data_IF_343408189260
#
_entry.id   IF_343408189260
#
_cell.length_a   1.000
_cell.length_b   1.000
_cell.length_c   1.000
_cell.angle_alpha   90.00
_cell.angle_beta   90.00
_cell.angle_gamma   90.00
#
_symmetry.space_group_name_H-M   'P 1'
#
loop_
_entity.id
_entity.type
_entity.pdbx_description
1 polymer ?
#
# COMPACT_ATOMS: atom_id res chain seq x y z
N UNK A 1 2.91 13.52 11.75
CA UNK A 1 2.84 12.68 11.38
C UNK A 1 2.71 13.46 9.82
N UNK A 2 4.00 12.39 8.66
CA UNK A 2 3.69 12.88 7.64
C UNK A 2 2.98 11.69 6.43
N UNK A 3 2.48 12.20 5.12
CA UNK A 3 1.52 11.70 4.12
C UNK A 3 2.39 11.63 3.20
N UNK A 4 2.28 9.95 2.69
CA UNK A 4 2.69 9.68 1.32
C UNK A 4 1.57 9.32 0.35
N UNK A 5 1.13 9.21 -0.50
CA UNK A 5 0.12 8.99 -1.54
C UNK A 5 0.09 9.87 -2.64
N UNK A 6 -0.84 8.46 -4.01
CA UNK A 6 -1.22 9.34 -4.78
C UNK A 6 -2.29 10.10 -4.96
N UNK A 7 -2.42 11.01 -5.87
CA UNK A 7 -3.00 12.43 -6.04
C UNK A 7 -4.23 12.36 -7.39
N UNK A 8 -5.31 12.34 -7.45
CA UNK A 8 -6.04 12.24 -8.66
C UNK A 8 -5.69 13.52 -9.39
N UNK A 9 -5.51 13.32 -10.68
CA UNK A 9 -4.94 13.84 -11.37
C UNK A 9 -6.29 15.14 -11.77
N UNK A 10 -7.73 14.99 -11.58
CA UNK A 10 -9.05 16.05 -11.82
C UNK A 10 -8.64 17.80 -10.37
N UNK A 11 -7.60 17.49 -9.92
CA UNK A 11 -7.65 18.73 -8.72
C UNK A 11 -7.19 19.80 -9.32
N UNK A 12 -7.90 20.84 -8.75
CA UNK A 12 -7.96 22.37 -9.50
C UNK A 12 -6.47 22.72 -8.96
N UNK A 13 -5.86 22.31 -7.82
CA UNK A 13 -4.82 23.05 -7.44
C UNK A 13 -3.52 22.68 -8.22
N UNK A 14 -3.32 21.32 -8.81
CA UNK A 14 -2.69 21.02 -10.16
C UNK A 14 -2.37 21.54 -10.99
N UNK A 15 -0.58 22.18 -10.90
CA UNK A 15 -0.72 22.70 -12.65
C UNK A 15 -1.01 22.03 -13.54
N UNK A 16 -1.49 22.60 -14.48
CA UNK A 16 -1.68 22.34 -16.03
C UNK A 16 -0.61 21.47 -16.44
N UNK A 17 0.53 21.22 -16.27
CA UNK A 17 1.92 20.50 -16.60
C UNK A 17 1.78 18.71 -16.38
N UNK A 18 0.94 18.87 -14.54
CA UNK A 18 0.40 17.63 -14.11
C UNK A 18 -0.57 17.01 -14.62
N UNK A 19 -1.56 17.62 -15.33
CA UNK A 19 -2.45 17.45 -15.62
C UNK A 19 -2.19 16.58 -16.85
N UNK A 20 -1.75 16.82 -18.02
CA UNK A 20 -1.53 16.21 -19.05
C UNK A 20 -0.56 15.09 -18.90
N UNK A 21 -1.39 14.06 -19.55
CA UNK A 21 -0.21 12.84 -19.60
C UNK A 21 0.92 12.59 -20.86
N UNK A 22 0.96 13.33 -21.53
CA UNK A 22 1.46 13.62 -22.32
C UNK A 22 3.33 14.15 -22.26
N UNK A 23 3.17 15.40 -21.20
CA UNK A 23 4.20 15.87 -20.41
C UNK A 23 5.40 15.45 -20.14
N UNK A 24 4.94 14.38 -19.04
CA UNK A 24 6.40 13.75 -18.79
C UNK A 24 7.36 12.50 -19.76
N UNK A 25 8.05 12.91 -19.86
CA UNK A 25 8.99 12.14 -20.66
C UNK A 25 9.22 10.68 -19.72
N UNK A 26 9.58 9.64 -20.70
CA UNK A 26 9.67 7.98 -19.82
C UNK A 26 10.84 8.39 -19.14
N UNK A 27 11.31 8.21 -17.77
CA UNK A 27 12.56 8.14 -17.30
C UNK A 27 12.47 9.65 -17.15
N UNK A 28 11.84 11.13 -17.38
CA UNK A 28 11.87 12.00 -16.89
C UNK A 28 10.65 12.89 -16.12
N UNK A 29 10.81 12.25 -14.65
CA UNK A 29 9.66 12.82 -13.38
C UNK A 29 9.63 14.08 -13.63
N UNK A 30 8.56 15.16 -13.65
CA UNK A 30 8.37 16.54 -13.25
C UNK A 30 8.08 16.48 -11.36
N UNK A 31 9.14 17.35 -10.95
CA UNK A 31 8.88 17.85 -9.42
C UNK A 31 8.50 18.82 -9.25
N UNK A 32 7.45 19.23 -8.75
CA UNK A 32 7.11 20.76 -7.84
C UNK A 32 7.47 20.80 -6.33
N UNK A 33 8.40 21.24 -5.56
CA UNK A 33 8.70 21.75 -4.09
C UNK A 33 7.82 22.74 -3.45
N UNK A 34 7.43 22.15 -2.31
CA UNK A 34 6.55 23.50 -2.22
C UNK A 34 7.02 22.80 -0.26
N UNK A 35 8.13 24.28 -0.04
CA UNK A 35 7.98 24.11 1.64
C UNK A 35 8.64 22.87 2.07
N UNK A 36 7.01 22.21 2.51
CA UNK A 36 7.19 21.01 3.40
C UNK A 36 6.88 19.50 2.85
N UNK A 37 6.76 20.02 1.08
CA UNK A 37 5.89 19.12 0.90
C UNK A 37 6.50 18.50 -0.77
N UNK A 38 6.81 17.92 -1.61
CA UNK A 38 6.93 17.02 -3.07
C UNK A 38 6.07 16.65 -3.85
N UNK A 39 5.19 17.59 -4.82
CA UNK A 39 4.80 16.73 -5.97
C UNK A 39 5.29 16.32 -7.11
N UNK A 40 5.31 14.83 -7.20
CA UNK A 40 6.18 14.44 -8.61
C UNK A 40 4.93 13.80 -9.32
N UNK A 41 5.47 13.92 -10.83
CA UNK A 41 4.90 13.34 -11.94
C UNK A 41 6.05 12.60 -12.88
N UNK A 42 5.07 11.35 -12.81
CA UNK A 42 5.84 10.34 -13.44
C UNK A 42 4.99 9.41 -14.61
N UNK A 43 5.82 8.74 -15.76
CA UNK A 43 4.72 8.17 -16.42
C UNK A 43 5.19 6.92 -16.21
N UNK A 44 4.23 5.92 -15.45
CA UNK A 44 4.23 4.63 -15.03
C UNK A 44 4.26 3.91 -16.79
N UNK A 45 3.16 4.08 -17.43
CA UNK A 45 3.14 3.65 -19.16
C UNK A 45 3.23 4.64 -20.00
N UNK A 46 3.27 4.15 -21.15
CA UNK A 46 2.60 5.21 -22.72
C UNK A 46 1.79 6.17 -22.32
N UNK A 47 0.68 5.68 -22.11
CA UNK A 47 -0.70 6.95 -21.51
C UNK A 47 -1.16 6.96 -20.50
N UNK A 48 -0.15 6.32 -19.56
CA UNK A 48 -0.56 6.21 -18.39
C UNK A 48 0.69 7.69 -17.20
N UNK A 49 0.30 8.49 -17.09
CA UNK A 49 1.27 9.43 -15.65
C UNK A 49 0.66 9.63 -14.54
N UNK A 50 1.04 9.35 -13.49
CA UNK A 50 0.78 8.99 -11.89
C UNK A 50 1.54 10.00 -11.30
N UNK A 51 0.45 10.71 -10.52
CA UNK A 51 0.65 12.24 -9.40
C UNK A 51 0.92 11.43 -8.06
N UNK A 52 2.26 12.00 -7.72
CA UNK A 52 2.21 11.62 -5.97
C UNK A 52 2.52 12.77 -5.18
N UNK A 53 2.31 13.08 -3.99
CA UNK A 53 2.87 14.00 -3.10
C UNK A 53 3.48 13.42 -1.94
N UNK A 54 4.09 13.59 -1.11
CA UNK A 54 4.77 13.20 -0.35
C UNK A 54 5.58 14.61 0.43
N UNK A 55 5.47 14.06 1.87
CA UNK A 55 5.61 15.50 2.38
C UNK A 55 6.75 15.05 3.69
N UNK A 56 7.54 13.52 3.41
CA UNK A 56 8.58 13.45 3.89
C UNK A 56 9.83 13.40 2.71
N UNK A 57 9.90 13.70 1.80
CA UNK A 57 10.77 14.17 0.71
C UNK A 57 10.91 15.26 0.59
N UNK A 58 12.33 15.81 0.25
CA UNK A 58 12.51 17.38 0.01
C UNK A 58 13.13 17.48 -1.07
N UNK A 59 13.63 16.20 -2.12
CA UNK A 59 14.45 15.98 -3.30
C UNK A 59 13.85 15.27 -4.38
N UNK A 60 14.51 15.63 -5.45
CA UNK A 60 14.47 15.16 -6.73
C UNK A 60 14.53 13.55 -7.35
N UNK A 61 15.55 13.35 -6.22
CA UNK A 61 16.23 11.39 -6.41
C UNK A 61 15.60 10.39 -6.80
N UNK A 62 16.22 10.19 -7.81
CA UNK A 62 15.88 9.08 -9.10
C UNK A 62 16.91 8.15 -8.53
N UNK A 63 16.51 7.10 -8.15
CA UNK A 63 16.89 5.33 -7.84
C UNK A 63 16.94 4.36 -9.01
N UNK A 64 17.83 4.01 -8.96
CA UNK A 64 18.10 2.57 -10.12
C UNK A 64 17.61 1.53 -9.36
N UNK A 65 15.87 1.53 -9.56
CA UNK A 65 15.92 -0.01 -8.99
C UNK A 65 15.66 -1.23 -9.75
N UNK A 66 16.29 -1.98 -9.04
CA UNK A 66 16.63 -3.71 -9.84
C UNK A 66 16.08 -3.88 -10.79
N UNK A 67 16.15 -3.69 -11.71
CA UNK A 67 15.26 -3.88 -13.67
C UNK A 67 15.57 -2.79 -14.30
N UNK A 68 16.49 -1.96 -14.77
CA UNK A 68 16.47 -0.96 -15.60
C UNK A 68 15.28 0.30 -15.45
N UNK A 69 14.26 0.30 -14.21
CA UNK A 69 13.42 1.41 -14.79
C UNK A 69 14.28 2.55 -13.47
N UNK A 70 14.44 4.00 -14.22
CA UNK A 70 14.56 4.99 -13.48
C UNK A 70 12.99 5.30 -13.00
N UNK A 71 13.08 5.44 -11.39
CA UNK A 71 11.95 6.20 -10.67
C UNK A 71 12.24 7.01 -9.77
N UNK A 72 11.51 7.70 -9.71
CA UNK A 72 11.92 8.78 -8.33
C UNK A 72 11.64 7.83 -7.11
N UNK A 73 12.62 7.70 -5.89
CA UNK A 73 12.75 7.58 -4.63
C UNK A 73 11.63 7.47 -4.06
N UNK A 74 10.61 8.69 -3.96
CA UNK A 74 9.31 9.14 -4.12
C UNK A 74 8.46 7.89 -4.14
N UNK A 75 8.55 7.22 -5.53
CA UNK A 75 7.56 6.72 -5.96
C UNK A 75 7.76 5.40 -5.87
N UNK A 76 9.47 4.61 -5.31
CA UNK A 76 9.90 3.66 -4.87
C UNK A 76 9.38 3.18 -3.16
N UNK A 77 9.47 4.24 -2.82
CA UNK A 77 9.27 4.34 -1.33
C UNK A 77 7.51 4.11 -1.17
N UNK A 78 6.30 4.71 -1.84
CA UNK A 78 5.24 4.74 -1.85
C UNK A 78 5.09 3.18 -2.13
N UNK A 79 5.37 3.01 -3.35
CA UNK A 79 5.37 1.36 -3.95
C UNK A 79 5.65 0.11 -2.40
N UNK A 80 7.03 0.66 -1.88
CA UNK A 80 7.03 -0.55 -1.23
C UNK A 80 6.18 -0.21 0.63
N UNK A 81 5.51 1.18 0.37
CA UNK A 81 4.67 1.11 1.84
C UNK A 81 3.29 0.59 1.57
N UNK A 82 3.03 1.24 0.57
CA UNK A 82 1.32 0.93 -0.16
C UNK A 82 0.56 -0.23 -0.03
N UNK A 83 1.15 -1.08 0.15
CA UNK A 83 0.75 -2.60 -0.02
C UNK A 83 0.29 -2.79 1.37
N UNK A 84 0.32 -2.11 2.70
CA UNK A 84 -0.21 -3.35 3.88
C UNK A 84 -1.35 -3.20 4.36
N UNK A 85 -2.46 -2.47 3.61
CA UNK A 85 -3.59 -2.80 3.60
C UNK A 85 -4.32 -4.13 2.69
N UNK A 86 -4.14 -3.87 1.38
CA UNK A 86 -3.88 -4.79 0.53
C UNK A 86 -3.96 -6.48 0.84
N UNK A 87 -2.76 -5.93 1.43
CA UNK A 87 -2.13 -7.80 2.00
C UNK A 87 -2.89 -7.73 3.06
N UNK A 88 -3.10 -7.07 4.06
CA UNK A 88 -4.25 -7.44 5.09
C UNK A 88 -5.64 -8.06 4.46
N UNK A 89 -6.68 -7.44 3.59
CA UNK A 89 -7.30 -7.64 2.89
C UNK A 89 -7.16 -8.84 2.41
N UNK A 90 -5.96 -8.97 1.22
CA UNK A 90 -6.02 -10.81 1.01
C UNK A 90 -5.73 -11.30 2.18
N UNK A 91 -5.28 -11.29 3.32
CA UNK A 91 -5.14 -12.57 4.32
C UNK A 91 -6.43 -12.64 4.84
N UNK A 92 -7.31 -11.38 5.51
CA UNK A 92 -8.48 -11.50 5.85
C UNK A 92 -9.22 -12.18 4.78
N UNK A 93 -9.66 -12.42 3.18
CA UNK A 93 -10.17 -12.89 2.31
C UNK A 93 -9.50 -14.34 2.00
N UNK A 94 -8.81 -14.39 2.41
CA UNK A 94 -8.36 -16.20 2.27
C UNK A 94 -8.48 -17.02 3.37
N UNK A 95 -8.74 -15.85 4.84
CA UNK A 95 -8.46 -16.51 6.03
C UNK A 95 -10.34 -16.63 6.44
N UNK A 96 -10.85 -15.85 5.66
CA UNK A 96 -12.34 -15.25 6.06
C UNK A 96 -13.26 -16.38 6.57
N UNK A 97 -13.79 -16.20 7.58
CA UNK A 97 -14.90 -17.13 8.64
C UNK A 97 -16.48 -16.85 8.12
N UNK A 98 -16.23 -15.60 6.96
CA UNK A 98 -18.06 -15.50 7.33
C UNK A 98 -18.51 -16.65 6.62
N UNK A 99 -20.04 -16.34 6.89
CA UNK A 99 -21.15 -17.51 6.23
C UNK A 99 -22.08 -16.63 5.59
N UNK A 100 -22.68 -17.28 4.48
CA UNK A 100 -23.65 -16.40 3.73
C UNK A 100 -25.14 -16.74 5.28
N UNK A 101 -25.20 -14.88 5.41
CA UNK A 101 -25.73 -14.34 6.25
C UNK A 101 -27.27 -13.30 5.33
N UNK A 102 -28.31 -13.01 6.55
CA UNK A 102 -29.36 -12.44 5.81
C UNK A 102 -29.02 -10.85 6.81
N UNK A 103 -28.01 -10.56 7.77
CA UNK A 103 -28.23 -9.17 8.59
C UNK A 103 -26.72 -8.85 8.92
N UNK A 104 -26.34 -7.43 8.61
CA UNK A 104 -25.45 -6.76 8.27
C UNK A 104 -24.72 -7.15 9.76
N UNK A 105 -25.47 -6.71 10.92
CA UNK A 105 -24.47 -6.82 12.28
C UNK A 105 -23.64 -8.23 12.11
N UNK A 106 -24.24 -9.01 11.68
CA UNK A 106 -23.24 -10.42 11.95
C UNK A 106 -22.16 -10.27 10.66
N UNK A 107 -22.39 -9.94 9.96
CA UNK A 107 -20.81 -9.31 8.59
C UNK A 107 -20.01 -8.73 9.51
N UNK A 108 -20.62 -7.53 10.13
CA UNK A 108 -19.55 -6.80 10.75
C UNK A 108 -18.65 -7.35 11.88
N UNK A 109 -19.76 -8.71 12.56
CA UNK A 109 -19.11 -9.67 13.59
C UNK A 109 -17.97 -10.22 13.34
N UNK A 110 -18.02 -10.91 11.56
CA UNK A 110 -17.45 -11.80 10.99
C UNK A 110 -15.99 -10.91 10.95
N UNK A 111 -16.38 -9.51 9.85
CA UNK A 111 -15.27 -8.94 9.84
C UNK A 111 -14.28 -8.64 10.81
N UNK A 112 -14.49 -8.57 11.99
CA UNK A 112 -14.05 -8.32 13.72
C UNK A 112 -12.83 -10.00 13.64
N UNK A 113 -13.77 -10.75 13.72
CA UNK A 113 -12.71 -12.02 14.10
C UNK A 113 -11.89 -12.12 13.33
N UNK A 114 -12.23 -12.04 11.59
CA UNK A 114 -11.06 -12.08 10.67
C UNK A 114 -9.78 -11.37 11.31
N UNK A 115 -9.97 -9.66 11.36
CA UNK A 115 -9.41 -9.06 11.80
C UNK A 115 -8.38 -9.24 13.12
N UNK A 116 -9.34 -9.74 14.36
CA UNK A 116 -8.76 -10.04 15.25
C UNK A 116 -7.94 -11.36 15.24
N UNK A 117 -7.94 -12.43 14.27
CA UNK A 117 -7.31 -13.45 13.98
C UNK A 117 -5.87 -13.25 13.29
N UNK A 118 -6.44 -12.45 12.79
CA UNK A 118 -4.83 -11.75 11.86
C UNK A 118 -3.68 -11.35 13.14
N UNK A 119 -4.32 -10.47 13.61
CA UNK A 119 -3.51 -10.00 14.88
C UNK A 119 -3.10 -10.70 15.87
N UNK A 120 -4.01 -11.64 16.05
CA UNK A 120 -3.24 -13.11 16.90
C UNK A 120 -2.21 -13.82 16.38
N UNK A 121 -2.11 -14.00 14.89
CA UNK A 121 -0.99 -14.74 14.76
C UNK A 121 0.42 -13.97 14.56
N UNK A 122 -0.22 -12.06 13.89
CA UNK A 122 1.00 -11.35 14.04
C UNK A 122 1.77 -11.21 15.19
N UNK A 123 1.34 -11.10 16.17
CA UNK A 123 1.82 -10.95 17.50
C UNK A 123 2.32 -12.32 18.17
N UNK A 124 1.94 -13.78 17.50
CA UNK A 124 2.22 -14.78 18.07
C UNK A 124 3.61 -15.10 17.35
N UNK A 125 3.69 -14.69 15.94
CA UNK A 125 4.94 -14.78 15.31
C UNK A 125 6.09 -13.78 16.10
N UNK A 126 5.71 -12.87 16.41
CA UNK A 126 6.65 -11.57 17.16
C UNK A 126 7.15 -12.28 18.06
N UNK A 127 6.31 -12.71 19.10
CA UNK A 127 6.77 -13.55 20.50
C UNK A 127 7.63 -14.95 19.80
N UNK A 128 7.16 -15.32 18.93
CA UNK A 128 7.66 -16.97 18.79
C UNK A 128 8.51 -16.99 17.55
N UNK A 129 9.68 -16.45 17.05
CA UNK A 129 10.34 -16.42 15.63
C UNK A 129 10.86 -17.94 15.09
N UNK A 130 11.53 -18.64 15.82
CA UNK A 130 11.80 -20.09 15.91
C UNK A 130 10.98 -20.66 15.70
N UNK A 131 9.72 -20.71 15.67
CA UNK A 131 8.80 -21.60 15.09
C UNK A 131 7.80 -21.80 14.02
N UNK A 132 8.34 -22.74 13.28
CA UNK A 132 7.97 -22.81 11.56
C UNK A 132 7.04 -23.16 11.57
N UNK A 133 6.28 -24.21 12.54
CA UNK A 133 5.05 -24.14 12.04
C UNK A 133 4.01 -23.20 12.69
N UNK A 134 4.14 -21.89 13.25
CA UNK A 134 3.36 -20.95 12.99
C UNK A 134 3.46 -20.39 11.91
N UNK A 135 4.86 -20.77 10.85
CA UNK A 135 4.73 -19.71 9.95
C UNK A 135 3.87 -20.27 8.68
N UNK A 136 3.21 -21.86 8.68
CA UNK A 136 2.70 -22.45 7.82
C UNK A 136 1.46 -22.53 8.13
N UNK A 137 1.07 -22.95 8.97
CA UNK A 137 -0.40 -23.64 9.98
C UNK A 137 -0.88 -22.91 11.36
N UNK A 138 -0.44 -21.31 11.41
CA UNK A 138 -1.38 -20.80 12.82
C UNK A 138 -2.23 -20.82 12.67
N UNK A 139 -3.23 -20.64 11.77
CA UNK A 139 -4.51 -20.97 11.64
C UNK A 139 -5.07 -22.69 12.20
N UNK A 140 -4.83 -23.71 11.28
CA UNK A 140 -5.47 -24.88 11.84
C UNK A 140 -4.35 -25.25 12.97
N UNK A 141 -3.54 -24.40 14.14
CA UNK A 141 -3.15 -24.25 15.04
C UNK A 141 -4.22 -23.64 16.25
N UNK A 142 -4.18 -22.62 15.97
CA UNK A 142 -5.55 -21.65 16.66
C UNK A 142 -7.02 -21.83 16.26
N UNK A 143 -7.28 -22.85 15.54
CA UNK A 143 -8.72 -23.52 15.46
C UNK A 143 -8.94 -24.33 16.15
N UNK A 144 -7.44 -25.37 16.43
CA UNK A 144 -7.62 -26.31 17.13
C UNK A 144 -8.10 -26.32 18.07
N UNK A 145 -7.29 -25.04 18.74
CA UNK A 145 -7.32 -24.83 20.26
C UNK A 145 -8.73 -23.73 20.56
N UNK A 146 -9.22 -23.69 19.79
CA UNK A 146 -11.00 -23.24 20.07
C UNK A 146 -12.09 -23.63 20.13
N UNK A 147 -11.68 -25.09 19.12
CA UNK A 147 -12.78 -26.42 18.90
C UNK A 147 -13.40 -27.06 20.01
#
# INVERSE_FOLDING_TARGET
MTVDGTLRRNKSFLPEEFKDPKKPERGKPKFVFRKWKTLVSYKSGAKKNVILVSAMHDDGTIVNTSGHKQLPEIVDFYNSTKGGVDCMDLMAHSMSTKRQIKGWPMVIFFNILDIASIAAVILFRQKFPANRLAQIDARRFFQSEIG
#
